data_IF_801304546932
#
_entry.id   IF_801304546932
#
_cell.length_a   1.000
_cell.length_b   1.000
_cell.length_c   1.000
_cell.angle_alpha   90.00
_cell.angle_beta   90.00
_cell.angle_gamma   90.00
#
_symmetry.space_group_name_H-M   'P 1'
#
loop_
_entity.id
_entity.type
_entity.pdbx_description
1 polymer ?
#
# COMPACT_ATOMS: atom_id res chain seq x y z
N UNK A 1 -9.42 17.70 -29.66
CA UNK A 1 -8.75 17.26 -28.79
C UNK A 1 -9.29 18.13 -27.27
N UNK A 2 -9.84 17.37 -26.40
CA UNK A 2 -10.61 17.73 -25.39
C UNK A 2 -9.30 17.87 -24.39
N UNK A 3 -9.11 19.51 -23.99
CA UNK A 3 -8.36 19.49 -22.88
C UNK A 3 -8.35 18.65 -21.47
N UNK A 4 -7.76 17.72 -21.35
CA UNK A 4 -7.65 16.81 -20.89
C UNK A 4 -6.71 18.00 -19.60
N UNK A 5 -7.74 18.44 -18.33
CA UNK A 5 -6.96 19.03 -17.36
C UNK A 5 -6.47 18.18 -16.33
N UNK A 6 -5.03 18.17 -16.48
CA UNK A 6 -4.16 17.29 -15.48
C UNK A 6 -4.47 17.47 -13.96
N UNK A 7 -4.64 18.58 -13.70
CA UNK A 7 -4.99 18.50 -12.39
C UNK A 7 -6.20 19.00 -12.10
N UNK A 8 -6.82 19.01 -11.05
CA UNK A 8 -7.84 19.71 -10.55
C UNK A 8 -6.94 21.20 -9.77
N UNK A 9 -8.23 21.91 -9.00
CA UNK A 9 -7.37 22.51 -7.88
C UNK A 9 -6.69 21.70 -6.99
N UNK A 10 -7.95 20.81 -6.43
CA UNK A 10 -7.23 20.00 -4.85
C UNK A 10 -6.33 19.35 -5.11
N UNK A 11 -6.22 18.41 -6.87
CA UNK A 11 -5.11 17.80 -6.63
C UNK A 11 -3.68 18.87 -7.02
N UNK A 12 -3.67 19.77 -7.34
CA UNK A 12 -2.48 20.56 -7.91
C UNK A 12 -2.23 20.75 -6.26
N UNK A 13 -3.01 21.32 -5.60
CA UNK A 13 -2.25 21.77 -4.02
C UNK A 13 -1.66 20.65 -3.26
N UNK A 14 -2.41 19.07 -3.42
CA UNK A 14 -1.99 17.77 -3.32
C UNK A 14 -0.64 17.34 -3.94
N UNK A 15 -0.43 17.71 -5.30
CA UNK A 15 1.01 17.34 -5.88
C UNK A 15 2.14 18.59 -5.34
N UNK A 16 1.76 19.57 -4.92
CA UNK A 16 3.15 20.17 -4.12
C UNK A 16 3.22 19.88 -2.74
N UNK A 17 2.21 19.10 -1.95
CA UNK A 17 2.58 18.76 -0.53
C UNK A 17 3.03 17.04 -0.74
N UNK A 18 3.00 16.59 -1.69
CA UNK A 18 3.41 15.72 -1.99
C UNK A 18 4.74 15.51 -2.83
N UNK A 19 5.18 16.12 -3.67
CA UNK A 19 6.18 16.76 -3.72
C UNK A 19 7.41 17.18 -2.88
N UNK A 20 7.11 17.64 -2.09
CA UNK A 20 7.43 18.30 -1.05
C UNK A 20 8.40 17.17 0.00
N UNK A 21 7.16 16.37 0.37
CA UNK A 21 7.52 15.11 1.46
C UNK A 21 8.26 14.27 0.59
N UNK A 22 8.06 13.76 -0.75
CA UNK A 22 8.75 12.80 -1.12
C UNK A 22 10.18 13.49 -1.46
N UNK A 23 10.66 15.04 -1.59
CA UNK A 23 11.78 15.44 -1.40
C UNK A 23 12.65 15.50 -0.30
N UNK A 24 11.37 15.59 0.63
CA UNK A 24 12.05 15.89 2.24
C UNK A 24 13.12 14.36 2.33
N UNK A 25 11.75 13.27 2.00
CA UNK A 25 12.37 11.76 2.86
C UNK A 25 13.42 11.10 1.67
N UNK A 26 13.80 11.69 0.66
CA UNK A 26 14.30 11.61 -0.60
C UNK A 26 15.46 11.88 -0.94
N UNK A 27 15.99 13.34 -0.80
CA UNK A 27 16.99 14.15 -0.86
C UNK A 27 17.63 13.58 -2.22
N UNK A 28 18.22 12.55 -2.29
CA UNK A 28 19.34 11.83 -3.35
C UNK A 28 17.91 11.76 -4.55
N UNK A 29 16.80 11.15 -4.80
CA UNK A 29 16.38 11.28 -6.34
C UNK A 29 16.51 12.82 -6.70
N UNK A 30 16.29 14.01 -6.26
CA UNK A 30 16.09 15.59 -6.57
C UNK A 30 17.31 15.75 -6.75
N UNK A 31 18.50 15.50 -6.22
CA UNK A 31 19.87 15.89 -7.21
C UNK A 31 20.27 15.31 -8.62
N UNK A 32 20.98 16.78 -9.04
CA UNK A 32 21.74 16.68 -10.36
C UNK A 32 20.82 16.10 -11.07
N UNK A 33 21.33 15.38 -12.78
CA UNK A 33 20.60 15.04 -13.48
C UNK A 33 19.54 14.46 -14.25
N UNK A 34 19.31 13.31 -12.63
CA UNK A 34 18.42 12.21 -12.81
C UNK A 34 16.97 12.86 -12.62
N UNK A 35 17.13 13.52 -11.71
CA UNK A 35 16.09 14.25 -11.30
C UNK A 35 15.54 14.88 -12.60
N UNK A 36 16.24 15.91 -13.71
CA UNK A 36 15.86 16.74 -14.74
C UNK A 36 15.41 15.66 -16.18
N UNK A 37 15.75 14.40 -15.90
CA UNK A 37 15.68 13.68 -16.87
C UNK A 37 14.21 13.03 -16.76
N UNK A 38 13.44 12.88 -15.25
CA UNK A 38 12.72 12.43 -14.90
C UNK A 38 11.63 12.86 -14.93
N UNK A 39 11.60 14.41 -14.67
CA UNK A 39 10.48 15.61 -14.95
C UNK A 39 10.50 15.29 -16.65
N UNK A 40 11.61 15.91 -17.02
CA UNK A 40 11.45 15.30 -18.57
C UNK A 40 10.76 14.42 -19.03
N UNK A 41 11.36 13.02 -18.82
CA UNK A 41 10.56 11.96 -19.82
C UNK A 41 9.07 11.80 -19.14
N UNK A 42 8.21 12.60 -17.88
CA UNK A 42 7.37 12.51 -17.67
C UNK A 42 6.57 13.13 -17.94
N UNK A 43 7.14 14.67 -18.60
CA UNK A 43 6.25 16.04 -19.46
C UNK A 43 6.15 15.37 -20.74
N UNK A 44 7.12 14.52 -21.65
CA UNK A 44 7.05 13.50 -22.71
C UNK A 44 5.67 13.14 -22.63
N UNK A 45 6.11 11.69 -22.00
CA UNK A 45 4.97 10.22 -21.87
C UNK A 45 3.41 11.43 -21.75
N UNK A 46 3.30 12.37 -20.40
CA UNK A 46 2.35 13.11 -20.90
C UNK A 46 1.27 13.89 -21.72
N UNK A 47 2.52 14.22 -22.69
CA UNK A 47 2.43 15.26 -23.71
C UNK A 47 1.85 14.05 -25.17
N UNK A 48 2.03 12.69 -25.03
CA UNK A 48 1.94 11.68 -25.86
C UNK A 48 0.46 11.24 -25.56
N UNK A 49 -0.02 11.92 -24.72
CA UNK A 49 -1.29 11.38 -24.36
C UNK A 49 -2.08 10.01 -23.10
N UNK A 50 -0.72 9.63 -22.63
CA UNK A 50 -0.21 8.79 -21.79
C UNK A 50 -0.83 8.54 -20.48
N UNK A 51 -1.88 9.76 -20.19
CA UNK A 51 -2.64 10.33 -19.25
C UNK A 51 -3.83 9.28 -18.72
N UNK A 52 -4.40 8.27 -18.26
CA UNK A 52 -5.35 7.84 -17.92
C UNK A 52 -5.51 7.67 -16.15
N UNK A 53 -6.78 7.90 -16.20
CA UNK A 53 -7.20 7.79 -14.57
C UNK A 53 -7.76 6.54 -13.91
N UNK A 54 -7.67 5.92 -15.28
CA UNK A 54 -8.32 4.44 -14.94
C UNK A 54 -9.86 4.70 -14.37
N UNK A 55 -10.36 3.13 -13.89
CA UNK A 55 -11.84 2.99 -13.49
C UNK A 55 -12.05 3.78 -12.21
N UNK A 56 -11.23 4.11 -11.54
CA UNK A 56 -11.47 4.77 -10.18
C UNK A 56 -11.17 6.30 -10.05
N UNK A 57 -11.16 6.70 -11.25
CA UNK A 57 -10.71 8.30 -12.13
C UNK A 57 -9.62 8.79 -11.33
N UNK A 58 -8.54 8.18 -10.24
CA UNK A 58 -7.67 8.23 -10.02
C UNK A 58 -6.64 9.24 -11.00
N UNK A 59 -6.19 10.70 -10.55
CA UNK A 59 -4.73 10.63 -11.28
C UNK A 59 -3.80 10.07 -10.71
N UNK A 60 -3.23 9.34 -11.99
CA UNK A 60 -1.76 8.42 -12.41
C UNK A 60 -0.57 9.34 -11.57
N UNK A 61 -0.27 10.57 -11.79
CA UNK A 61 0.43 10.98 -10.81
C UNK A 61 0.63 11.61 -9.46
N UNK A 62 -0.78 11.96 -8.82
CA UNK A 62 -0.91 11.93 -7.91
C UNK A 62 -0.46 10.61 -7.00
N UNK A 63 -1.65 9.46 -7.89
CA UNK A 63 -1.14 8.15 -7.34
C UNK A 63 0.41 7.40 -7.42
N UNK A 64 0.99 7.54 -7.90
CA UNK A 64 3.09 7.11 -8.25
C UNK A 64 3.23 7.76 -7.14
N UNK A 65 3.18 8.99 -6.59
CA UNK A 65 4.13 9.97 -5.95
C UNK A 65 3.59 9.74 -4.38
N UNK A 66 1.90 8.97 -4.33
CA UNK A 66 1.60 8.23 -2.98
C UNK A 66 1.91 6.96 -2.70
N UNK A 67 2.20 6.72 -3.92
CA UNK A 67 2.66 5.08 -3.63
C UNK A 67 4.26 4.91 -3.11
N UNK A 68 5.04 5.75 -3.89
CA UNK A 68 6.52 6.24 -3.87
C UNK A 68 7.20 6.56 -2.45
N UNK A 69 6.24 7.39 -1.60
CA UNK A 69 6.05 7.86 -0.22
C UNK A 69 5.66 6.90 0.62
N UNK A 70 5.03 5.67 0.36
CA UNK A 70 4.44 4.64 1.33
C UNK A 70 5.74 3.58 1.02
N UNK A 71 6.06 3.06 -0.38
CA UNK A 71 7.29 2.66 -0.16
C UNK A 71 8.32 2.67 0.72
N UNK A 72 8.66 4.24 0.41
CA UNK A 72 10.11 4.98 1.00
C UNK A 72 9.70 4.83 2.75
N UNK A 73 9.08 5.55 3.09
CA UNK A 73 7.73 5.73 4.70
C UNK A 73 7.73 4.30 5.22
N UNK A 74 6.95 3.32 4.90
CA UNK A 74 6.05 2.47 5.10
C UNK A 74 6.61 1.33 5.12
N UNK A 75 7.63 1.13 4.05
CA UNK A 75 8.99 -0.54 3.42
C UNK A 75 10.12 -0.06 3.72
N UNK A 76 10.54 1.24 3.57
CA UNK A 76 12.04 1.53 3.59
C UNK A 76 12.73 1.37 2.28
N UNK A 77 12.06 1.45 1.25
CA UNK A 77 12.45 1.59 -0.20
C UNK A 77 13.06 2.53 -0.71
N UNK A 78 14.10 2.57 -1.67
CA UNK A 78 14.77 3.78 -1.91
C UNK A 78 15.17 4.05 -3.22
N UNK A 79 15.69 5.03 -3.49
CA UNK A 79 16.28 5.69 -4.70
C UNK A 79 15.22 5.48 -6.42
N UNK A 80 16.07 4.03 -6.89
CA UNK A 80 15.39 3.26 -8.17
C UNK A 80 13.98 2.58 -7.91
N UNK A 81 14.20 2.39 -6.76
CA UNK A 81 12.44 2.00 -6.61
C UNK A 81 11.67 2.69 -6.26
N UNK A 82 12.06 4.15 -6.37
CA UNK A 82 10.74 4.97 -6.01
C UNK A 82 10.67 5.67 -7.41
N UNK A 83 11.72 5.93 -8.26
CA UNK A 83 11.78 6.20 -9.92
C UNK A 83 10.91 4.60 -10.45
N UNK A 84 11.43 4.02 -10.34
CA UNK A 84 10.39 2.85 -10.95
C UNK A 84 8.30 3.12 -10.18
N UNK A 85 8.24 3.45 -9.01
CA UNK A 85 6.68 3.61 -8.57
C UNK A 85 6.50 4.62 -9.41
N UNK A 86 7.01 6.29 -9.77
CA UNK A 86 6.64 7.34 -10.60
C UNK A 86 6.70 6.73 -11.52
N UNK A 87 7.40 5.78 -12.49
CA UNK A 87 6.85 5.36 -13.96
C UNK A 87 6.15 4.37 -14.34
N UNK A 88 5.74 3.21 -13.42
CA UNK A 88 5.47 2.23 -13.51
C UNK A 88 3.60 2.42 -13.93
N UNK A 89 3.06 3.94 -13.96
CA UNK A 89 1.55 3.93 -14.32
C UNK A 89 1.63 4.02 -16.22
N UNK A 90 3.13 4.32 -16.72
CA UNK A 90 3.40 5.05 -17.54
C UNK A 90 3.96 3.97 -18.68
N UNK A 91 5.43 2.83 -18.42
CA UNK A 91 6.21 2.28 -18.72
C UNK A 91 5.46 0.86 -18.45
N UNK A 92 4.64 0.29 -19.77
CA UNK A 92 3.83 -0.83 -19.46
C UNK A 92 3.83 -1.73 -20.78
N UNK A 93 4.97 -2.01 -21.41
CA UNK A 93 5.87 -2.71 -22.92
C UNK A 93 6.83 -2.69 -22.20
N UNK A 94 7.71 -4.19 -23.10
CA UNK A 94 8.49 -4.51 -22.86
C UNK A 94 9.60 -3.54 -23.86
N UNK A 95 9.34 -2.87 -25.01
CA UNK A 95 10.29 -2.23 -25.69
C UNK A 95 10.60 -1.31 -24.66
N UNK A 96 9.81 -0.01 -24.36
CA UNK A 96 10.09 0.62 -23.83
C UNK A 96 11.19 0.71 -22.68
N UNK A 97 11.49 -0.66 -22.28
CA UNK A 97 12.66 -0.86 -20.85
C UNK A 97 13.65 -0.40 -21.08
N UNK A 98 14.27 -0.56 -22.91
CA UNK A 98 15.88 -0.09 -23.07
C UNK A 98 15.80 1.42 -23.03
N UNK A 99 15.21 2.25 -22.99
CA UNK A 99 15.49 3.42 -22.74
C UNK A 99 14.76 3.53 -21.47
N UNK A 100 14.34 3.35 -20.35
CA UNK A 100 14.64 3.18 -19.15
C UNK A 100 16.19 2.92 -19.12
N UNK A 101 16.55 1.63 -19.34
CA UNK A 101 18.07 1.16 -19.16
C UNK A 101 18.99 2.37 -19.20
N UNK A 102 18.90 3.05 -20.15
CA UNK A 102 19.91 4.11 -20.80
C UNK A 102 19.90 5.59 -19.80
N UNK A 103 18.38 5.84 -19.52
CA UNK A 103 18.38 6.97 -18.57
C UNK A 103 18.48 7.11 -17.31
N UNK A 104 17.81 5.57 -16.66
CA UNK A 104 18.03 5.60 -15.13
C UNK A 104 18.51 4.10 -14.77
N UNK A 105 19.28 3.49 -15.48
CA UNK A 105 20.05 2.27 -15.33
C UNK A 105 19.04 1.17 -15.05
N UNK A 106 20.31 -0.08 -14.99
CA UNK A 106 19.90 -1.47 -14.85
C UNK A 106 18.62 -1.35 -13.58
N UNK A 107 19.06 -1.14 -13.02
CA UNK A 107 18.15 -1.33 -11.48
C UNK A 107 17.01 -1.14 -12.26
N UNK A 108 16.36 0.26 -12.37
CA UNK A 108 14.97 0.82 -12.46
C UNK A 108 14.52 0.12 -14.08
N UNK A 109 14.78 -0.77 -14.60
CA UNK A 109 14.79 -1.37 -15.58
C UNK A 109 14.25 -2.42 -14.93
N UNK A 110 14.87 -3.20 -14.15
CA UNK A 110 14.67 -4.90 -13.97
C UNK A 110 13.54 -4.63 -12.62
N UNK A 111 13.32 -3.61 -12.43
CA UNK A 111 11.82 -3.63 -11.56
C UNK A 111 10.48 -3.05 -11.94
N UNK A 112 10.89 -2.30 -13.42
CA UNK A 112 9.85 -2.20 -14.01
C UNK A 112 9.48 -3.41 -15.13
N UNK A 113 10.71 -4.34 -15.60
CA UNK A 113 10.55 -5.92 -15.98
C UNK A 113 9.07 -6.59 -15.28
N UNK A 114 9.98 -6.36 -14.49
CA UNK A 114 9.08 -7.19 -12.87
C UNK A 114 7.60 -6.81 -12.75
N UNK A 115 7.52 -5.74 -12.83
CA UNK A 115 6.04 -5.01 -12.67
C UNK A 115 4.82 -5.30 -13.97
N UNK A 116 5.60 -5.29 -14.82
CA UNK A 116 5.21 -5.79 -16.49
C UNK A 116 4.90 -7.21 -16.23
N UNK A 117 6.01 -7.90 -16.14
CA UNK A 117 5.94 -9.22 -16.15
C UNK A 117 4.85 -9.92 -15.04
N UNK A 118 4.41 -9.86 -13.99
CA UNK A 118 3.69 -9.54 -12.89
C UNK A 118 2.41 -9.20 -13.27
N UNK A 119 1.96 -8.31 -14.11
CA UNK A 119 1.16 -7.65 -14.73
C UNK A 119 0.23 -8.93 -15.70
N UNK A 120 1.20 -9.10 -16.87
CA UNK A 120 0.71 -9.81 -17.71
C UNK A 120 0.61 -11.60 -16.98
N UNK A 121 0.85 -11.84 -16.00
CA UNK A 121 0.60 -13.42 -15.37
C UNK A 121 -0.78 -12.69 -14.57
N UNK A 122 -1.06 -11.56 -14.01
CA UNK A 122 -2.22 -11.80 -13.75
C UNK A 122 -3.46 -11.60 -15.44
N UNK A 123 -3.39 -11.13 -15.64
CA UNK A 123 -4.09 -11.08 -17.19
C UNK A 123 -4.53 -12.94 -17.35
N UNK A 124 -3.34 -13.85 -17.08
CA UNK A 124 -3.47 -14.92 -17.47
C UNK A 124 -4.23 -16.08 -16.35
N UNK A 125 -4.18 -15.21 -15.54
CA UNK A 125 -4.87 -16.27 -14.26
C UNK A 125 -6.24 -16.22 -13.92
N UNK A 126 -6.63 -17.18 -13.54
CA UNK A 126 -8.35 -17.30 -13.35
C UNK A 126 -8.55 -16.96 -12.35
N UNK A 127 -7.79 -16.80 -10.93
CA UNK A 127 -8.02 -17.02 -9.42
C UNK A 127 -6.85 -16.86 -8.56
N UNK A 128 -7.13 -15.59 -8.24
CA UNK A 128 -5.88 -14.42 -6.91
C UNK A 128 -6.13 -15.29 -5.99
N UNK A 129 -7.13 -15.64 -5.71
CA UNK A 129 -7.41 -16.79 -4.24
C UNK A 129 -6.66 -17.94 -4.37
N UNK A 130 -5.89 -18.52 -5.09
CA UNK A 130 -5.23 -19.54 -4.79
C UNK A 130 -3.86 -19.04 -4.22
N UNK A 131 -3.45 -20.25 -2.84
CA UNK A 131 -2.12 -19.99 -2.24
C UNK A 131 -0.85 -20.46 -3.71
N UNK A 132 -1.35 -21.15 -4.70
CA UNK A 132 -0.10 -21.44 -5.87
C UNK A 132 -0.17 -20.49 -6.41
N UNK A 133 -0.95 -19.73 -6.90
CA UNK A 133 -0.86 -18.01 -7.57
C UNK A 133 0.14 -17.15 -6.63
N UNK A 134 -0.27 -17.44 -5.26
CA UNK A 134 0.57 -16.35 -4.38
C UNK A 134 2.44 -16.97 -4.49
N UNK A 135 2.38 -18.14 -4.16
CA UNK A 135 3.74 -18.63 -4.36
C UNK A 135 4.92 -18.65 -5.68
N UNK A 136 3.21 -18.70 -7.21
CA UNK A 136 3.93 -18.05 -8.33
C UNK A 136 4.50 -16.82 -8.24
N UNK A 137 4.18 -15.85 -8.02
CA UNK A 137 3.90 -14.21 -8.10
C UNK A 137 5.86 -14.23 -7.28
N UNK A 138 5.55 -14.68 -5.93
CA UNK A 138 6.92 -14.33 -5.24
C UNK A 138 8.05 -15.47 -5.99
N UNK A 139 7.70 -16.42 -6.63
CA UNK A 139 8.98 -17.30 -7.58
C UNK A 139 9.11 -16.46 -8.62
N UNK A 140 8.55 -15.67 -9.23
CA UNK A 140 8.73 -15.02 -10.75
C UNK A 140 9.06 -13.65 -10.42
N UNK A 141 8.81 -13.04 -9.50
CA UNK A 141 9.62 -11.66 -8.74
C UNK A 141 11.29 -12.05 -8.61
N UNK A 142 11.97 -12.04 -9.28
CA UNK A 142 13.89 -12.00 -9.58
C UNK A 142 13.99 -10.80 -8.44
N UNK A 143 13.45 -10.17 -8.41
CA UNK A 143 13.57 -8.85 -7.06
C UNK A 143 12.43 -8.53 -6.35
N UNK A 144 12.49 -8.44 -5.34
CA UNK A 144 12.08 -8.65 -4.02
C UNK A 144 10.94 -7.14 -4.31
N UNK A 145 11.96 -6.28 -4.53
CA UNK A 145 11.40 -5.10 -4.55
C UNK A 145 10.00 -4.83 -5.57
N UNK A 146 9.50 -5.14 -6.55
CA UNK A 146 8.40 -5.55 -7.14
C UNK A 146 7.40 -6.24 -6.29
N UNK A 147 7.58 -7.58 -5.89
CA UNK A 147 6.29 -7.40 -4.62
C UNK A 147 6.49 -6.37 -3.55
N UNK A 148 6.86 -5.84 -2.90
CA UNK A 148 6.96 -4.66 -2.43
C UNK A 148 6.53 -3.36 -2.91
N UNK A 149 6.68 -2.96 -4.14
CA UNK A 149 5.64 -1.86 -4.68
C UNK A 149 4.37 -1.81 -5.17
N UNK A 150 4.65 -3.69 -5.09
CA UNK A 150 2.97 -4.41 -5.93
C UNK A 150 1.80 -4.09 -4.45
N UNK A 151 2.90 -4.07 -3.11
CA UNK A 151 2.08 -4.23 -1.95
C UNK A 151 1.53 -2.56 -1.76
N UNK A 152 2.80 -1.99 -1.87
CA UNK A 152 2.08 -0.45 -1.78
C UNK A 152 0.84 -0.10 -2.95
N UNK A 153 1.43 0.23 -3.60
CA UNK A 153 0.44 0.39 -5.11
C UNK A 153 -1.10 0.27 -4.49
N UNK A 154 -1.11 -1.16 -4.24
CA UNK A 154 -2.42 -1.85 -3.77
C UNK A 154 -2.85 -1.18 -2.49
N UNK A 155 -2.35 -0.66 -1.23
CA UNK A 155 -2.23 -0.31 -0.50
C UNK A 155 -2.88 1.03 -0.29
N UNK A 156 -2.18 1.90 -1.06
CA UNK A 156 -2.56 3.47 -1.48
C UNK A 156 -4.03 3.35 -2.62
N UNK A 157 -4.12 2.08 -3.16
CA UNK A 157 -5.62 2.10 -3.78
C UNK A 157 -6.41 1.88 -2.97
N UNK A 158 -6.69 1.07 -1.99
CA UNK A 158 -7.56 0.82 -1.18
C UNK A 158 -8.08 2.02 0.01
N UNK A 159 -6.88 3.19 0.13
CA UNK A 159 -7.17 4.07 0.66
C UNK A 159 -7.60 5.27 -0.55
N UNK A 160 -7.67 4.95 -1.29
CA UNK A 160 -7.66 6.18 -1.92
C UNK A 160 -9.57 6.15 -3.34
N UNK A 161 -9.73 4.67 -2.81
CA UNK A 161 -11.28 4.35 -3.49
C UNK A 161 -12.52 4.41 -2.48
N UNK A 162 -12.33 5.10 -1.47
CA UNK A 162 -13.33 5.04 -0.48
C UNK A 162 -15.22 5.66 -0.99
N UNK A 163 -14.36 6.76 -2.02
CA UNK A 163 -15.42 7.79 -2.49
C UNK A 163 -15.77 7.22 -3.79
N UNK A 164 -15.60 5.94 -4.37
CA UNK A 164 -15.79 5.26 -6.20
C UNK A 164 -17.01 4.57 -6.07
N UNK A 165 -17.52 5.67 -6.79
CA UNK A 165 -19.25 4.79 -7.50
C UNK A 165 -19.23 3.17 -8.23
N UNK A 166 -17.87 3.18 -8.26
CA UNK A 166 -17.90 1.88 -9.42
C UNK A 166 -17.89 0.83 -8.43
N UNK A 167 -18.62 0.31 -7.62
CA UNK A 167 -18.83 -0.72 -6.40
C UNK A 167 -18.19 -2.04 -6.90
N UNK A 168 -18.42 -2.58 -8.27
CA UNK A 168 -18.05 -3.62 -8.66
C UNK A 168 -16.54 -3.97 -8.48
N UNK A 169 -16.06 -2.94 -9.07
CA UNK A 169 -14.60 -2.17 -9.14
C UNK A 169 -13.95 -2.43 -7.68
N UNK A 170 -14.82 -2.12 -6.99
CA UNK A 170 -14.12 -1.76 -5.54
C UNK A 170 -13.91 -2.82 -4.29
N UNK A 171 -15.31 -3.82 -5.25
CA UNK A 171 -14.87 -5.09 -4.21
C UNK A 171 -14.32 -5.99 -5.00
N UNK A 172 -13.90 -6.14 -6.37
CA UNK A 172 -12.92 -6.96 -6.63
C UNK A 172 -11.41 -6.45 -6.05
N UNK A 173 -11.54 -5.07 -6.25
CA UNK A 173 -10.19 -4.89 -5.55
C UNK A 173 -9.99 -5.15 -3.96
N UNK A 174 -11.15 -5.02 -3.30
CA UNK A 174 -10.86 -5.80 -2.02
C UNK A 174 -10.94 -6.93 -1.77
N UNK A 175 -11.65 -7.82 -2.82
CA UNK A 175 -10.88 -9.11 -2.95
C UNK A 175 -9.51 -9.56 -3.20
N UNK A 176 -8.72 -8.94 -3.99
CA UNK A 176 -7.78 -8.91 -4.53
C UNK A 176 -6.61 -8.23 -2.82
N UNK A 177 -6.96 -7.37 -2.71
CA UNK A 177 -6.73 -6.92 -1.14
C UNK A 177 -6.59 -7.82 -0.21
N UNK A 178 -8.00 -8.59 0.12
CA UNK A 178 -7.79 -9.67 1.07
C UNK A 178 -7.18 -10.94 1.41
N UNK A 179 -7.25 -11.16 -0.36
CA UNK A 179 -6.84 -12.70 -0.35
C UNK A 179 -5.49 -13.00 -1.37
N UNK A 180 -4.93 -11.70 -1.66
CA UNK A 180 -3.59 -11.95 -2.22
C UNK A 180 -2.69 -11.09 -1.34
N UNK A 181 -2.75 -9.70 -1.63
CA UNK A 181 -1.44 -8.61 -1.09
C UNK A 181 -1.61 -9.06 0.70
N UNK A 182 -2.82 -9.39 1.20
CA UNK A 182 -2.43 -8.81 3.17
C UNK A 182 -1.77 -10.37 3.13
N UNK A 183 -2.12 -11.58 2.79
CA UNK A 183 -1.11 -12.58 2.69
C UNK A 183 0.51 -12.39 2.39
N UNK A 184 0.48 -12.09 1.26
CA UNK A 184 1.90 -11.56 0.83
C UNK A 184 2.29 -10.42 1.75
N UNK A 185 1.65 -9.63 2.15
CA UNK A 185 2.00 -8.66 3.45
C UNK A 185 2.38 -9.01 4.27
N UNK A 186 1.84 -10.08 4.85
CA UNK A 186 2.15 -10.91 6.08
C UNK A 186 3.54 -12.01 5.63
N UNK A 187 3.91 -12.70 4.62
CA UNK A 187 5.12 -13.57 4.44
C UNK A 187 6.11 -12.49 4.45
N UNK A 188 5.94 -11.24 4.34
CA UNK A 188 6.83 -10.57 4.11
C UNK A 188 7.20 -9.48 5.33
N UNK A 189 7.00 -9.81 6.57
CA UNK A 189 6.64 -9.20 7.84
C UNK A 189 5.96 -7.83 7.73
N UNK A 190 5.79 -7.24 6.91
CA UNK A 190 4.58 -6.16 6.82
C UNK A 190 3.88 -5.77 7.40
N UNK A 191 3.29 -6.35 8.70
CA UNK A 191 2.07 -6.65 9.63
C UNK A 191 1.22 -5.00 9.73
N UNK A 192 1.62 -4.14 9.88
CA UNK A 192 0.66 -2.46 9.46
C UNK A 192 0.18 -2.42 8.39
N UNK A 193 0.50 -3.16 7.12
CA UNK A 193 0.17 -2.46 5.88
C UNK A 193 -1.08 -4.11 5.57
N UNK A 194 -0.53 -5.29 6.19
CA UNK A 194 -1.49 -6.79 6.19
C UNK A 194 -2.60 -5.89 6.81
N UNK A 195 -2.72 -5.56 7.93
CA UNK A 195 -3.45 -5.21 8.78
C UNK A 195 -4.70 -3.89 8.04
N UNK A 196 -4.52 -3.13 7.73
CA UNK A 196 -4.35 -1.97 6.77
C UNK A 196 -5.54 -2.48 6.11
N UNK A 197 -4.46 -3.40 4.95
CA UNK A 197 -4.94 -4.00 3.68
C UNK A 197 -6.68 -4.74 4.47
N UNK A 198 -6.19 -5.96 5.31
CA UNK A 198 -7.58 -6.74 5.62
C UNK A 198 -8.84 -6.05 6.31
N UNK A 199 -8.44 -4.33 6.89
CA UNK A 199 -9.65 -3.93 7.44
C UNK A 199 -10.47 -2.91 6.61
N UNK A 200 -9.58 -2.24 5.42
CA UNK A 200 -10.09 -2.17 4.46
C UNK A 200 -10.73 -2.87 3.41
N UNK A 201 -10.46 -4.17 3.20
CA UNK A 201 -11.20 -4.72 2.33
C UNK A 201 -12.17 -5.03 2.95
N UNK A 202 -12.21 -5.75 4.50
CA UNK A 202 -13.97 -5.80 5.55
C UNK A 202 -14.48 -4.85 5.22
N UNK A 203 -14.22 -3.62 5.37
CA UNK A 203 -14.98 -2.28 5.48
C UNK A 203 -15.35 -2.17 4.13
N UNK A 204 -15.08 -2.55 2.56
CA UNK A 204 -15.78 -2.48 1.63
C UNK A 204 -16.41 -3.76 1.18
N UNK A 205 -16.36 -4.98 1.50
CA UNK A 205 -16.85 -6.19 1.42
C UNK A 205 -18.25 -6.21 2.37
N UNK A 206 -18.11 -6.12 3.56
CA UNK A 206 -18.76 -5.93 4.68
C UNK A 206 -18.55 -4.83 5.69
N UNK A 207 -19.66 -4.09 5.23
CA UNK A 207 -19.46 -2.52 6.10
C UNK A 207 -20.30 -2.73 7.19
N UNK A 208 -21.18 -3.22 7.67
CA UNK A 208 -21.89 -3.29 8.78
C UNK A 208 -21.22 -3.98 9.68
N UNK A 209 -20.14 -5.19 9.55
CA UNK A 209 -19.57 -6.08 10.57
C UNK A 209 -18.28 -4.81 10.74
N UNK A 210 -17.94 -4.18 9.96
CA UNK A 210 -16.59 -3.38 9.72
C UNK A 210 -17.68 -1.78 10.63
N UNK A 211 -18.25 -1.57 10.62
CA UNK A 211 -18.63 -0.27 11.35
C UNK A 211 -18.99 -0.72 12.95
N UNK A 212 -19.96 -1.90 13.36
CA UNK A 212 -20.42 -2.58 14.29
C UNK A 212 -18.71 -2.67 15.42
N UNK A 213 -17.98 -3.06 14.75
CA UNK A 213 -16.70 -3.51 15.62
C UNK A 213 -16.02 -1.93 15.92
N UNK A 214 -16.25 -1.35 14.82
CA UNK A 214 -15.23 -0.14 15.07
C UNK A 214 -15.81 1.13 15.91
N UNK A 215 -17.43 1.03 15.92
CA UNK A 215 -17.82 2.10 16.87
C UNK A 215 -17.89 1.35 18.39
N UNK A 216 -17.41 0.02 18.51
CA UNK A 216 -17.37 -0.58 19.50
C UNK A 216 -16.04 -0.48 20.36
N UNK A 217 -15.01 -0.71 19.31
CA UNK A 217 -13.45 -0.31 20.21
C UNK A 217 -13.52 1.43 20.09
N UNK A 218 -14.09 2.28 19.09
CA UNK A 218 -14.35 3.66 19.59
C UNK A 218 -14.95 4.32 21.10
N UNK A 219 -15.76 3.53 20.96
CA UNK A 219 -16.61 3.66 22.51
C UNK A 219 -15.78 2.87 24.06
N UNK A 220 -15.36 1.83 23.76
CA UNK A 220 -14.15 1.56 24.77
C UNK A 220 -12.76 1.73 25.14
N UNK A 221 -12.22 3.06 23.93
CA UNK A 221 -10.71 3.47 23.74
C UNK A 221 -10.34 3.84 24.70
N UNK A 222 -10.58 4.64 25.81
CA UNK A 222 -10.25 5.27 26.62
C UNK A 222 -10.20 4.46 27.95
N UNK A 223 -10.89 2.98 27.83
CA UNK A 223 -11.21 2.36 29.25
C UNK A 223 -10.00 1.09 28.67
N UNK A 224 -9.50 0.81 27.65
CA UNK A 224 -8.73 -0.27 27.13
C UNK A 224 -7.04 0.58 26.66
N UNK A 225 -7.00 1.66 26.66
CA UNK A 225 -5.61 2.53 26.76
C UNK A 225 -5.29 2.48 28.19
N UNK A 226 -6.28 2.86 29.32
CA UNK A 226 -5.78 3.06 30.50
C UNK A 226 -5.57 0.99 31.07
N UNK A 227 -6.40 -0.01 30.84
CA UNK A 227 -5.85 -1.03 30.82
C UNK A 227 -4.81 -1.56 30.45
N UNK A 228 -4.26 -1.52 29.16
CA UNK A 228 -2.76 -1.67 28.33
C UNK A 228 -1.80 -0.77 29.54
N UNK A 229 -2.33 0.48 30.10
CA UNK A 229 -1.25 1.18 30.74
C UNK A 229 -1.45 0.24 31.86
N UNK A 230 -2.31 -0.11 32.78
CA UNK A 230 -1.91 -0.59 34.31
C UNK A 230 -1.45 -1.91 33.83
N UNK A 231 -1.73 -2.62 32.89
CA UNK A 231 -0.75 -4.06 32.87
C UNK A 231 0.66 -4.09 32.58
N UNK A 232 1.01 -3.14 31.67
CA UNK A 232 2.56 -2.55 30.87
C UNK A 232 3.80 -2.08 32.42
N UNK A 233 2.95 -1.17 33.53
CA UNK A 233 3.46 -0.59 34.50
C UNK A 233 4.32 -1.65 35.15
N UNK A 234 3.64 -2.47 36.18
CA UNK A 234 4.07 -3.70 36.88
C UNK A 234 5.49 -4.52 35.94
N UNK A 235 4.84 -4.91 34.86
CA UNK A 235 6.25 -5.68 34.09
C UNK A 235 7.62 -4.48 33.84
N UNK A 236 6.93 -3.30 33.09
CA UNK A 236 8.04 -2.46 32.76
C UNK A 236 8.99 -1.86 34.41
N UNK A 237 8.36 -2.18 35.38
CA UNK A 237 9.15 -2.05 36.38
C UNK A 237 9.45 -3.09 37.04
N UNK A 238 9.45 -4.20 37.08
CA UNK A 238 10.23 -5.15 36.98
C UNK A 238 11.43 -5.82 35.62
N UNK A 239 11.35 -5.53 34.84
CA UNK A 239 12.13 -5.38 33.82
C UNK A 239 13.02 -4.42 34.11
N UNK A 240 13.11 -3.00 34.74
CA UNK A 240 14.07 -2.17 35.11
C UNK A 240 14.68 -2.71 35.90
N UNK A 241 13.91 -2.85 37.65
CA UNK A 241 14.60 -3.61 38.42
C UNK A 241 15.72 -4.54 38.02
N UNK A 242 15.22 -5.89 37.11
CA UNK A 242 16.60 -6.84 36.56
C UNK A 242 17.52 -6.59 36.02
N UNK A 243 17.25 -5.13 35.59
CA UNK A 243 18.48 -4.12 35.04
C UNK A 243 18.81 -4.44 33.00
N UNK A 244 16.99 -4.71 32.94
CA UNK A 244 17.22 -5.41 31.34
C UNK A 244 17.05 -3.84 30.82
N UNK A 245 17.55 -3.83 29.08
CA UNK A 245 17.17 -2.81 28.18
C UNK A 245 15.61 -3.38 27.33
N UNK A 246 14.63 -2.72 27.49
CA UNK A 246 13.57 -3.33 26.69
C UNK A 246 12.71 -2.32 26.03
N UNK A 247 11.49 -2.61 25.06
CA UNK A 247 10.92 -1.68 24.61
C UNK A 247 9.30 -3.05 24.48
N UNK A 248 8.80 -2.45 24.79
CA UNK A 248 7.03 -2.69 25.24
C UNK A 248 6.04 -1.84 25.01
N UNK A 249 5.65 -2.61 23.61
CA UNK A 249 4.43 -1.95 23.22
C UNK A 249 3.20 -2.66 23.32
N UNK A 250 1.91 -2.45 23.66
CA UNK A 250 0.76 -2.93 23.30
C UNK A 250 0.01 -2.57 22.58
N UNK A 251 -1.00 -2.87 21.57
CA UNK A 251 -2.02 -2.69 20.34
C UNK A 251 -3.13 -3.16 20.49
N UNK A 252 -4.11 -2.84 19.98
CA UNK A 252 -5.40 -3.37 19.81
C UNK A 252 -5.64 -3.83 18.44
N UNK A 253 -6.07 -5.12 19.14
CA UNK A 253 -6.47 -5.87 17.01
C UNK A 253 -6.89 -5.37 16.24
N UNK A 254 -6.37 -5.37 14.91
CA UNK A 254 -7.13 -4.97 13.99
C UNK A 254 -9.04 -5.49 14.02
N UNK A 255 -9.85 -4.58 13.16
CA UNK A 255 -11.06 -4.70 13.08
C UNK A 255 -11.19 -6.47 12.21
N UNK A 256 -10.45 -6.21 11.64
CA UNK A 256 -10.61 -7.95 10.67
C UNK A 256 -9.92 -8.92 11.77
N UNK A 257 -9.31 -8.67 12.46
CA UNK A 257 -8.93 -9.78 13.24
C UNK A 257 -10.09 -10.37 14.19
N UNK A 258 -10.61 -8.79 14.76
CA UNK A 258 -11.62 -9.62 16.00
C UNK A 258 -12.91 -9.87 14.96
N UNK A 259 -13.33 -9.67 13.68
CA UNK A 259 -14.42 -10.14 13.12
C UNK A 259 -14.02 -11.69 13.16
N UNK A 260 -13.05 -11.85 12.35
CA UNK A 260 -12.46 -13.49 12.12
C UNK A 260 -12.70 -14.28 13.10
N UNK A 261 -12.51 -13.79 14.74
CA UNK A 261 -12.49 -14.28 15.99
C UNK A 261 -14.16 -14.29 16.33
N UNK A 262 -15.39 -13.18 16.10
CA UNK A 262 -16.77 -13.64 16.28
C UNK A 262 -16.93 -14.88 15.69
N UNK A 263 -16.54 -14.74 14.24
CA UNK A 263 -16.93 -15.87 13.21
C UNK A 263 -16.60 -17.38 13.82
N UNK A 264 -15.47 -17.55 14.42
CA UNK A 264 -14.64 -18.64 14.86
C UNK A 264 -15.33 -19.12 16.32
N UNK A 265 -15.48 -17.83 17.50
CA UNK A 265 -16.23 -18.31 18.56
C UNK A 265 -18.01 -18.57 17.96
N UNK A 266 -18.49 -17.91 17.21
CA UNK A 266 -19.78 -17.40 17.09
C UNK A 266 -20.64 -16.81 18.53
N UNK A 267 -19.70 -15.18 18.72
CA UNK A 267 -20.11 -14.54 19.80
C UNK A 267 -20.42 -13.30 18.70
N UNK A 268 -20.67 -12.09 19.55
CA UNK A 268 -20.65 -10.65 19.94
C UNK A 268 -19.33 -10.09 20.02
N UNK A 269 -18.90 -8.78 19.36
CA UNK A 269 -17.77 -8.14 20.08
C UNK A 269 -17.40 -8.24 21.35
N UNK A 270 -18.64 -8.07 22.35
CA UNK A 270 -18.70 -8.27 23.60
C UNK A 270 -18.11 -9.56 24.33
N UNK A 271 -18.26 -10.63 23.64
CA UNK A 271 -18.23 -11.70 24.18
C UNK A 271 -16.73 -12.14 23.56
N UNK A 272 -16.02 -11.43 22.83
CA UNK A 272 -13.93 -11.40 22.67
C UNK A 272 -13.24 -10.80 24.00
N UNK A 273 -12.82 -11.80 24.51
CA UNK A 273 -11.92 -11.24 25.50
C UNK A 273 -10.36 -10.81 25.45
N UNK A 274 -9.60 -11.14 24.30
CA UNK A 274 -8.40 -10.69 24.21
C UNK A 274 -8.38 -9.54 22.44
N UNK A 275 -8.79 -8.40 22.62
CA UNK A 275 -9.16 -7.30 21.80
C UNK A 275 -7.92 -6.69 22.21
N UNK A 276 -6.53 -7.01 22.92
CA UNK A 276 -5.32 -6.53 22.87
C UNK A 276 -4.18 -7.36 22.97
#
# INVERSE_FOLDING_TARGET
MENTVLFTAEERSLFFQLFKRLRNDSPEMFEGDRYRTLKHHLAVIIGQGRFHRGMFNLNPIIRSMQTAILSAEDIGLKNDSLIACLLMPYITTEEELDDIDRLYGKNVKVILHGLIHIRELYKKSPSVESENFRNLLVSFAEDMRVILIMIADRTNLMRSIKDTTNDEAKLKASEEAAYLYAPLAHKLGLYQIKSELEDLSLKYMNHDAYYLIKNKLNATKKSRDEYIRRFIAPISEMLTQAGFKFHIKGRTKSIHSIWQKMKKQKCGVDGIYDLF
#
